data_IF_956615444433
#
_entry.id   IF_956615444433
#
_cell.length_a   1.000
_cell.length_b   1.000
_cell.length_c   1.000
_cell.angle_alpha   90.00
_cell.angle_beta   90.00
_cell.angle_gamma   90.00
#
_symmetry.space_group_name_H-M   'P 1'
#
loop_
_entity.id
_entity.type
_entity.pdbx_description
1 polymer ?
#
# COMPACT_ATOMS: atom_id res chain seq x y z
N UNK A 1 -13.24 -16.48 11.91
CA UNK A 1 -13.00 -15.65 10.62
C UNK A 1 -12.22 -14.92 10.31
N UNK A 2 -11.42 -14.76 9.69
CA UNK A 2 -9.93 -13.54 9.50
C UNK A 2 -11.36 -12.72 8.84
N UNK A 3 -11.34 -11.48 9.52
CA UNK A 3 -11.67 -10.45 9.28
C UNK A 3 -11.09 -9.48 8.91
N UNK A 4 -10.81 -9.93 7.43
CA UNK A 4 -9.81 -9.05 6.28
C UNK A 4 -10.08 -7.65 6.22
N UNK A 5 -8.94 -6.94 6.22
CA UNK A 5 -8.96 -5.18 6.36
C UNK A 5 -9.58 -5.07 4.80
N UNK A 6 -11.02 -4.28 4.67
CA UNK A 6 -11.21 -3.72 3.67
C UNK A 6 -10.93 -2.33 3.67
N UNK A 7 -9.69 -1.83 3.02
CA UNK A 7 -9.81 -0.40 3.03
C UNK A 7 -11.29 0.37 2.15
N UNK A 8 -11.76 1.31 2.97
CA UNK A 8 -12.70 2.51 1.83
C UNK A 8 -12.19 3.43 1.24
N UNK A 9 -12.61 4.38 0.24
CA UNK A 9 -12.26 5.35 -0.63
C UNK A 9 -11.89 6.06 0.75
N UNK A 10 -11.19 7.38 0.70
CA UNK A 10 -9.95 8.30 1.63
C UNK A 10 -9.35 7.41 2.83
N UNK A 11 -9.36 6.20 2.83
CA UNK A 11 -8.36 5.43 4.30
C UNK A 11 -6.60 5.51 3.85
N UNK A 12 -6.41 5.90 4.90
CA UNK A 12 -4.97 5.86 4.73
C UNK A 12 -4.28 4.50 5.29
N UNK A 13 -3.52 4.15 4.17
CA UNK A 13 -3.15 2.68 4.13
C UNK A 13 -1.44 3.03 4.20
N UNK A 14 -0.84 1.64 3.99
CA UNK A 14 0.95 1.54 3.71
C UNK A 14 0.73 0.67 3.16
N UNK A 15 1.63 0.64 1.66
CA UNK A 15 1.90 -0.37 0.96
C UNK A 15 2.79 -1.22 0.98
N UNK A 16 2.94 -2.64 1.08
CA UNK A 16 4.01 -3.52 1.17
C UNK A 16 5.15 -3.30 -0.53
N UNK A 17 6.33 -2.77 0.16
CA UNK A 17 7.44 -3.64 -0.47
C UNK A 17 8.17 -4.69 -0.62
N UNK A 18 7.47 -5.59 -1.97
CA UNK A 18 8.78 -6.90 -2.06
C UNK A 18 9.44 -6.92 -3.14
N UNK A 19 11.02 -6.48 -2.46
CA UNK A 19 11.63 -6.88 -3.14
C UNK A 19 12.48 -7.82 -3.67
N UNK A 20 12.71 -7.97 -4.61
CA UNK A 20 13.36 -9.05 -5.30
C UNK A 20 14.20 -9.59 -4.76
N UNK A 21 14.37 -10.87 -4.35
CA UNK A 21 15.74 -11.65 -3.41
C UNK A 21 16.87 -11.80 -4.16
N UNK A 22 17.58 -10.67 -3.62
CA UNK A 22 19.14 -10.44 -4.04
C UNK A 22 19.65 -11.87 -3.76
N UNK A 23 20.52 -12.41 -3.95
CA UNK A 23 21.15 -13.61 -3.58
C UNK A 23 22.26 -13.37 -1.90
N UNK A 24 21.95 -11.79 -1.99
CA UNK A 24 23.66 -11.34 -1.02
C UNK A 24 22.78 -10.72 0.12
N UNK A 25 21.58 -10.98 0.49
CA UNK A 25 21.14 -9.95 2.04
C UNK A 25 19.99 -11.36 2.50
N UNK A 26 20.83 -13.16 2.83
CA UNK A 26 20.00 -13.38 3.65
C UNK A 26 20.55 -13.34 4.78
N UNK A 27 19.18 -12.29 5.14
CA UNK A 27 19.02 -12.47 6.77
C UNK A 27 17.62 -11.70 6.81
N UNK A 28 17.78 -10.32 6.44
CA UNK A 28 16.55 -9.40 6.55
C UNK A 28 15.36 -9.01 5.58
N UNK A 29 14.44 -10.01 5.19
CA UNK A 29 13.74 -9.85 4.46
C UNK A 29 12.39 -9.48 4.56
N UNK A 30 12.64 -8.77 6.24
CA UNK A 30 11.43 -8.25 6.73
C UNK A 30 10.69 -7.23 5.41
N UNK A 31 9.22 -7.63 5.27
CA UNK A 31 8.15 -6.78 4.79
C UNK A 31 8.55 -5.43 4.99
N UNK A 32 8.66 -3.95 3.87
CA UNK A 32 8.55 -3.06 4.53
C UNK A 32 7.41 -2.20 4.04
N UNK A 33 7.41 -1.37 4.71
CA UNK A 33 5.62 -0.69 4.46
C UNK A 33 6.37 0.82 4.19
N UNK A 34 5.42 1.06 3.05
CA UNK A 34 6.16 2.62 2.39
C UNK A 34 4.79 2.98 2.64
N UNK A 35 4.32 4.68 2.92
CA UNK A 35 3.38 5.46 2.93
C UNK A 35 3.77 6.71 3.81
N UNK A 36 2.75 7.37 3.68
CA UNK A 36 1.08 7.01 3.53
C UNK A 36 0.37 7.22 2.03
N UNK A 37 -0.03 6.17 2.22
CA UNK A 37 -1.40 6.62 0.74
C UNK A 37 -2.53 6.71 1.06
N UNK A 38 -3.15 7.49 0.27
CA UNK A 38 -4.69 7.86 0.24
C UNK A 38 -5.22 6.37 -0.83
N UNK A 39 -6.24 5.95 -0.27
CA UNK A 39 -7.27 4.86 -1.08
C UNK A 39 -8.26 5.88 -1.91
N UNK A 40 -7.73 5.96 -3.18
CA UNK A 40 -8.64 6.78 -4.50
C UNK A 40 -9.96 6.00 -4.58
N UNK A 41 -9.93 4.61 -4.86
CA UNK A 41 -11.25 3.78 -5.28
C UNK A 41 -10.53 2.58 -4.98
N UNK A 42 -11.32 1.69 -5.13
CA UNK A 42 -11.44 0.05 -5.36
C UNK A 42 -12.28 -0.19 -6.84
N UNK A 43 -11.30 -0.79 -7.64
CA UNK A 43 -11.10 -1.19 -8.83
C UNK A 43 -12.14 -2.75 -9.05
N UNK A 44 -11.75 -3.96 -8.75
CA UNK A 44 -12.20 -5.24 -8.87
C UNK A 44 -11.63 -6.28 -7.84
N UNK A 45 -12.56 -6.60 -7.62
CA UNK A 45 -12.37 -7.59 -6.50
C UNK A 45 -11.63 -7.01 -5.03
N UNK A 46 -10.46 -7.85 -4.83
CA UNK A 46 -9.27 -7.07 -3.59
C UNK A 46 -8.37 -6.12 -4.15
N UNK A 47 -8.40 -5.95 -5.33
CA UNK A 47 -7.51 -4.31 -5.74
C UNK A 47 -8.07 -3.33 -6.13
N UNK A 48 -6.84 -2.19 -5.06
CA UNK A 48 -6.93 -0.82 -4.83
C UNK A 48 -6.21 -0.06 -5.64
N UNK A 49 -6.63 1.45 -6.01
CA UNK A 49 -5.63 2.40 -6.64
C UNK A 49 -5.14 3.14 -5.36
N UNK A 50 -4.34 3.28 -4.70
CA UNK A 50 -3.45 4.28 -4.35
C UNK A 50 -2.85 5.83 -4.13
N UNK A 51 -2.96 6.49 -3.69
CA UNK A 51 -1.75 7.89 -4.12
C UNK A 51 -1.33 8.11 -3.17
N UNK A 52 0.17 8.51 -3.01
CA UNK A 52 1.33 8.99 -2.30
C UNK A 52 0.56 10.14 -1.46
N UNK A 53 0.49 10.32 -0.52
CA UNK A 53 -0.22 11.91 -0.26
C UNK A 53 1.62 12.14 0.42
N UNK A 54 1.38 13.91 -0.09
CA UNK A 54 2.65 14.52 0.27
C UNK A 54 3.82 15.11 -0.66
N UNK A 55 3.43 14.54 -2.33
CA UNK A 55 4.37 14.74 -2.96
C UNK A 55 4.06 15.56 -3.95
N UNK A 56 3.94 17.04 -3.47
CA UNK A 56 3.17 17.69 -4.16
C UNK A 56 3.29 18.54 -5.22
N UNK A 57 4.96 18.06 -5.28
CA UNK A 57 6.23 18.27 -6.24
C UNK A 57 6.50 17.78 -7.19
N UNK A 58 6.16 16.49 -7.89
CA UNK A 58 6.35 16.04 -8.79
C UNK A 58 4.80 16.01 -9.43
N UNK A 59 4.47 16.30 -10.75
CA UNK A 59 3.24 16.75 -11.42
C UNK A 59 3.16 15.19 -12.37
N UNK A 60 3.49 14.13 -11.45
CA UNK A 60 3.00 12.99 -12.23
C UNK A 60 2.71 12.17 -10.50
N UNK A 61 1.53 12.58 -10.04
CA UNK A 61 0.72 11.91 -8.72
C UNK A 61 0.69 10.39 -8.90
N UNK A 62 1.74 9.60 -8.52
CA UNK A 62 1.53 8.27 -8.40
C UNK A 62 1.21 8.13 -7.84
N UNK A 63 -0.07 7.25 -8.58
CA UNK A 63 -1.64 6.41 -8.37
C UNK A 63 -0.68 4.91 -8.77
N UNK A 64 -1.13 4.19 -7.66
CA UNK A 64 -0.38 2.53 -7.63
C UNK A 64 -1.52 1.80 -7.67
N UNK A 65 -1.78 0.99 -8.72
CA UNK A 65 -2.55 -0.40 -8.32
C UNK A 65 -2.06 -1.34 -7.81
N UNK A 66 -2.54 -1.48 -6.64
CA UNK A 66 -2.06 -3.10 -5.21
C UNK A 66 -3.50 -3.59 -4.39
N UNK A 67 -3.18 -4.68 -4.67
CA UNK A 67 -3.86 -6.24 -3.91
C UNK A 67 -4.26 -5.98 -2.34
N UNK A 68 -5.59 -5.97 -2.01
CA UNK A 68 -5.60 -5.73 -0.32
C UNK A 68 -4.51 -6.50 0.98
N UNK A 69 -4.35 -7.69 0.16
CA UNK A 69 -2.93 -8.79 0.85
C UNK A 69 -1.76 -7.60 1.18
N UNK A 70 -1.21 -6.49 0.31
CA UNK A 70 -0.26 -5.81 0.05
C UNK A 70 -1.25 -4.08 0.92
N UNK A 71 -1.66 -4.10 1.58
CA UNK A 71 -2.28 -2.75 2.31
C UNK A 71 -1.77 -2.84 3.58
N UNK A 72 -1.68 -2.53 4.84
CA UNK A 72 -1.88 -1.79 5.70
C UNK A 72 -2.96 -0.84 6.41
N UNK A 73 -3.71 -1.41 7.02
CA UNK A 73 -4.84 0.18 7.37
C UNK A 73 -3.75 1.09 8.33
N UNK A 74 -3.06 2.37 8.00
CA UNK A 74 -3.17 2.80 9.56
C UNK A 74 -4.12 3.79 10.07
N UNK A 75 -4.96 3.11 10.64
CA UNK A 75 -5.95 3.33 11.55
C UNK A 75 -5.40 4.05 12.38
N UNK A 76 -6.30 5.88 12.69
CA UNK A 76 -5.99 6.54 13.99
C UNK A 76 -7.16 6.38 14.68
N UNK A 77 -7.95 5.06 14.67
CA UNK A 77 -8.96 5.05 15.88
C UNK A 77 -8.34 4.27 17.00
#
# INVERSE_FOLDING_TARGET
MRHGFIPKDGDLVLQKIIHRKDAITSGKNQPIWEGPFKVNKNLYGNTYEIQRIGDHHRTRSAVYKVHADRLKCISNR
#
